data_IF_575048619311
#
_entry.id   IF_575048619311
#
_cell.length_a   1.000
_cell.length_b   1.000
_cell.length_c   1.000
_cell.angle_alpha   90.00
_cell.angle_beta   90.00
_cell.angle_gamma   90.00
#
_symmetry.space_group_name_H-M   'P 1'
#
loop_
_entity.id
_entity.type
_entity.pdbx_description
1 polymer ?
#
# COMPACT_ATOMS: atom_id res chain seq x y z
N UNK A 1 -9.69 14.15 -20.21
CA UNK A 1 -9.66 13.82 -18.56
C UNK A 1 -9.51 12.56 -17.91
N UNK A 2 -8.09 13.29 -16.67
CA UNK A 2 -7.55 12.42 -15.99
C UNK A 2 -8.45 11.42 -14.61
N UNK A 3 -7.54 10.12 -14.63
CA UNK A 3 -7.90 9.61 -13.50
C UNK A 3 -6.69 9.16 -12.75
N UNK A 4 -6.86 9.98 -11.45
CA UNK A 4 -5.33 9.04 -11.08
C UNK A 4 -5.73 7.91 -10.13
N UNK A 5 -5.06 7.04 -9.87
CA UNK A 5 -5.46 5.74 -8.92
C UNK A 5 -3.88 5.40 -8.04
N UNK A 6 -4.01 6.00 -6.71
CA UNK A 6 -2.51 5.57 -5.79
C UNK A 6 -2.74 3.97 -5.42
N UNK A 7 -1.49 3.31 -5.78
CA UNK A 7 -1.35 2.33 -5.48
C UNK A 7 -1.12 1.84 -4.11
N UNK A 8 -1.58 0.56 -3.69
CA UNK A 8 -1.10 0.17 -2.37
C UNK A 8 0.02 -0.59 -2.04
N UNK A 9 0.28 -1.21 -0.85
CA UNK A 9 1.26 -1.72 -0.73
C UNK A 9 1.44 -2.77 -1.54
N UNK A 10 3.00 -3.05 -1.66
CA UNK A 10 3.10 -4.70 -3.08
C UNK A 10 4.10 -3.19 -4.13
N UNK A 11 3.43 -2.23 -3.98
CA UNK A 11 4.08 -1.75 -5.51
C UNK A 11 5.46 -0.85 -5.25
N UNK A 12 6.07 -0.83 -4.20
CA UNK A 12 8.02 -0.83 -4.02
C UNK A 12 8.29 -1.82 -4.32
N UNK A 13 9.59 -1.39 -5.00
CA UNK A 13 10.68 -2.44 -5.67
C UNK A 13 11.94 -1.73 -5.52
N UNK A 14 12.82 -2.73 -4.83
CA UNK A 14 14.38 -1.80 -4.58
C UNK A 14 14.82 -1.16 -5.43
N UNK A 15 15.43 0.00 -4.99
CA UNK A 15 16.08 1.44 -6.10
C UNK A 15 15.65 1.96 -6.94
N UNK A 16 13.87 2.06 -6.68
CA UNK A 16 12.76 2.62 -7.39
C UNK A 16 13.03 3.81 -7.67
N UNK A 17 13.25 4.91 -6.66
CA UNK A 17 13.51 6.09 -6.44
C UNK A 17 14.92 6.48 -7.08
N UNK A 18 15.94 5.99 -7.09
CA UNK A 18 17.03 6.28 -7.72
C UNK A 18 17.08 7.14 -9.10
N UNK A 19 16.35 7.00 -10.16
CA UNK A 19 16.12 7.59 -11.67
C UNK A 19 15.43 9.36 -10.93
N UNK A 20 14.70 9.76 -9.76
CA UNK A 20 14.03 10.69 -9.49
C UNK A 20 14.80 11.42 -8.24
N UNK A 21 15.79 10.60 -7.62
CA UNK A 21 16.86 11.83 -7.07
C UNK A 21 17.57 12.40 -7.69
N UNK A 22 17.76 12.05 -9.09
CA UNK A 22 18.78 13.23 -9.76
C UNK A 22 18.01 14.63 -10.00
N UNK A 23 16.36 14.79 -9.64
CA UNK A 23 16.12 15.99 -10.01
C UNK A 23 15.30 16.60 -8.37
N UNK A 24 16.19 17.43 -8.40
CA UNK A 24 16.67 18.36 -6.70
C UNK A 24 15.23 18.65 -5.96
N UNK A 25 14.44 19.18 -7.08
CA UNK A 25 13.46 19.07 -6.11
C UNK A 25 12.17 18.15 -5.85
N UNK A 26 12.34 16.86 -6.47
CA UNK A 26 11.90 15.57 -5.89
C UNK A 26 12.62 15.55 -4.84
N UNK A 27 14.14 15.53 -5.07
CA UNK A 27 14.69 15.08 -3.77
C UNK A 27 14.78 15.82 -2.48
N UNK A 28 14.57 17.57 -2.55
CA UNK A 28 14.11 17.96 -1.75
C UNK A 28 13.04 17.74 -1.15
N UNK A 29 11.80 17.71 -1.25
CA UNK A 29 10.49 17.39 -0.77
C UNK A 29 10.76 15.63 -0.68
N UNK A 30 11.02 14.83 -1.37
CA UNK A 30 11.24 13.53 -0.44
C UNK A 30 11.83 13.76 1.02
N UNK A 31 12.88 14.54 0.78
CA UNK A 31 13.64 14.60 2.40
C UNK A 31 12.73 15.19 3.19
N UNK A 32 12.33 16.18 2.73
CA UNK A 32 11.35 17.21 3.75
C UNK A 32 10.45 15.79 4.45
N UNK A 33 9.41 15.25 3.62
CA UNK A 33 8.44 14.04 3.55
C UNK A 33 8.75 12.99 4.65
N UNK A 34 10.34 12.36 4.63
CA UNK A 34 11.24 12.24 5.25
C UNK A 34 11.41 12.08 6.41
N UNK A 35 11.65 13.20 6.50
CA UNK A 35 11.99 14.40 8.39
C UNK A 35 10.32 14.20 8.74
N UNK A 36 9.71 14.68 8.16
CA UNK A 36 8.47 14.63 9.05
C UNK A 36 7.65 12.72 9.20
N UNK A 37 7.95 12.05 8.38
CA UNK A 37 8.15 10.83 8.80
C UNK A 37 8.83 9.92 9.86
N UNK A 38 10.05 10.63 9.76
CA UNK A 38 11.31 10.43 10.91
C UNK A 38 12.10 9.04 10.43
N UNK A 39 11.91 9.15 8.95
CA UNK A 39 12.21 7.92 7.91
C UNK A 39 13.36 8.34 7.28
N UNK A 40 14.49 8.29 6.80
CA UNK A 40 15.13 8.23 5.42
C UNK A 40 14.33 7.33 4.44
N UNK A 41 13.71 8.08 3.79
CA UNK A 41 13.03 7.42 2.45
C UNK A 41 14.02 7.79 1.11
N UNK A 42 14.86 8.52 1.01
CA UNK A 42 16.29 8.71 -0.05
C UNK A 42 16.78 7.37 0.22
N UNK A 43 17.13 6.52 1.30
CA UNK A 43 17.65 5.69 1.58
C UNK A 43 16.72 4.10 1.25
N UNK A 44 15.90 4.25 1.91
CA UNK A 44 15.15 3.50 1.96
C UNK A 44 14.45 2.67 0.35
N UNK A 45 14.27 3.76 -0.79
CA UNK A 45 13.87 4.37 -1.95
C UNK A 45 15.07 3.76 -3.07
N UNK A 46 16.46 3.94 -2.66
CA UNK A 46 17.08 3.15 -3.55
C UNK A 46 17.87 2.25 -3.26
N UNK A 47 18.74 2.22 -1.45
CA UNK A 47 19.79 1.31 -0.91
C UNK A 47 19.44 0.05 -0.18
N UNK A 48 18.01 -0.08 0.34
CA UNK A 48 17.41 -0.75 0.67
C UNK A 48 16.81 -2.24 0.26
N UNK A 49 16.95 -3.56 0.32
CA UNK A 49 16.88 -4.42 -0.04
C UNK A 49 15.09 -4.70 -0.05
N UNK A 50 14.37 -5.60 -1.04
CA UNK A 50 13.16 -6.19 -0.56
C UNK A 50 12.59 -6.97 0.15
N UNK A 51 13.61 -7.27 1.38
CA UNK A 51 12.86 -7.46 2.52
C UNK A 51 12.43 -6.56 3.97
N UNK A 52 13.72 -5.32 3.42
CA UNK A 52 12.87 -4.06 4.60
C UNK A 52 12.39 -3.27 3.85
N UNK A 53 11.89 -2.98 2.79
CA UNK A 53 10.97 -2.00 2.05
C UNK A 53 9.66 -2.78 1.93
N UNK A 54 9.76 -4.31 2.40
CA UNK A 54 8.08 -4.83 2.88
C UNK A 54 7.76 -4.59 4.11
N UNK A 55 8.80 -4.36 4.84
CA UNK A 55 8.35 -4.18 6.51
C UNK A 55 7.59 -2.91 6.21
N UNK A 56 5.44 -3.18 7.30
CA UNK A 56 4.90 -2.45 6.92
C UNK A 56 5.06 -0.74 7.37
N UNK A 57 5.81 -1.05 8.93
CA UNK A 57 6.37 0.35 9.13
C UNK A 57 7.14 1.63 8.00
N UNK A 58 7.94 0.78 7.21
CA UNK A 58 8.96 1.09 6.38
C UNK A 58 7.62 1.39 4.78
N UNK A 59 7.75 0.36 4.34
CA UNK A 59 6.40 0.19 3.14
C UNK A 59 5.70 1.76 2.85
N UNK A 60 5.01 1.76 4.11
CA UNK A 60 3.70 2.75 4.07
C UNK A 60 4.15 3.72 3.52
N UNK A 61 5.20 4.68 4.87
CA UNK A 61 5.63 5.72 4.82
C UNK A 61 6.33 6.12 3.11
N UNK A 62 6.90 5.31 2.62
CA UNK A 62 7.86 4.96 1.80
C UNK A 62 6.55 5.37 0.20
N UNK A 63 5.78 4.36 0.11
CA UNK A 63 4.94 4.61 -0.74
C UNK A 63 4.17 5.84 -1.01
N UNK A 64 3.38 6.90 0.10
CA UNK A 64 2.67 7.65 0.16
C UNK A 64 3.74 9.22 -0.41
N UNK A 65 4.60 8.78 0.38
CA UNK A 65 5.81 10.14 0.12
C UNK A 65 6.12 10.01 -1.67
N UNK A 66 6.49 8.99 -1.91
CA UNK A 66 6.99 8.81 -3.11
C UNK A 66 5.54 8.85 -4.17
N UNK A 67 4.12 8.60 -4.11
CA UNK A 67 3.00 9.43 -4.59
C UNK A 67 2.67 10.56 -4.77
N UNK A 68 3.04 11.16 -3.56
CA UNK A 68 2.73 12.59 -3.05
C UNK A 68 3.77 13.65 -4.01
N UNK A 69 4.91 13.25 -4.06
CA UNK A 69 6.12 13.84 -4.82
C UNK A 69 5.91 13.61 -6.23
N UNK A 70 5.77 12.56 -6.68
CA UNK A 70 5.26 12.14 -8.39
C UNK A 70 4.17 12.87 -8.97
N UNK A 71 3.02 12.90 -7.90
CA UNK A 71 1.81 13.88 -8.15
C UNK A 71 2.58 15.29 -8.94
N UNK A 72 3.49 15.91 -7.97
CA UNK A 72 4.03 17.27 -8.21
C UNK A 72 4.36 17.21 -9.36
N UNK A 73 5.14 16.59 -10.38
CA UNK A 73 5.81 16.31 -12.07
C UNK A 73 4.32 16.74 -12.64
N UNK A 74 3.07 15.88 -12.44
CA UNK A 74 1.89 16.01 -13.34
C UNK A 74 1.21 17.56 -13.03
N UNK A 75 1.04 17.96 -11.80
CA UNK A 75 1.01 19.05 -11.09
C UNK A 75 1.65 19.84 -10.47
N UNK A 76 2.45 20.77 -10.53
CA UNK A 76 3.26 21.37 -10.25
C UNK A 76 3.13 21.93 -9.10
N UNK A 77 1.43 23.11 -9.68
CA UNK A 77 0.71 23.37 -8.08
C UNK A 77 -0.37 21.95 -7.57
N UNK A 78 -0.08 21.94 -6.65
CA UNK A 78 -1.06 21.05 -5.71
C UNK A 78 -2.81 21.04 -5.81
N UNK A 79 -3.04 22.27 -5.91
CA UNK A 79 -4.60 22.87 -6.65
C UNK A 79 -4.84 22.85 -7.55
N UNK A 80 -4.03 22.37 -8.72
CA UNK A 80 -4.26 22.08 -10.37
C UNK A 80 -4.62 20.71 -10.45
N UNK A 81 -3.99 19.82 -9.55
CA UNK A 81 -4.44 18.41 -9.75
C UNK A 81 -6.15 18.11 -8.98
N UNK A 82 -6.22 19.08 -8.31
CA UNK A 82 -7.89 18.97 -7.77
C UNK A 82 -8.56 19.44 -9.15
N UNK A 83 -7.90 20.45 -10.33
CA UNK A 83 -9.20 20.63 -11.42
C UNK A 83 -9.22 20.10 -12.46
N UNK A 84 -7.61 19.61 -12.58
CA UNK A 84 -7.47 18.69 -14.06
C UNK A 84 -7.46 17.41 -13.58
N UNK A 85 -7.88 16.52 -12.42
CA UNK A 85 -8.66 14.96 -12.10
C UNK A 85 -10.17 15.35 -12.12
N UNK A 86 -10.53 14.05 -12.58
CA UNK A 86 -11.88 14.16 -12.53
C UNK A 86 -12.24 13.07 -11.79
N UNK A 87 -11.26 11.79 -11.44
CA UNK A 87 -11.53 10.98 -10.19
C UNK A 87 -10.18 10.79 -9.61
N UNK A 88 -10.28 10.46 -8.06
CA UNK A 88 -8.80 10.40 -7.35
C UNK A 88 -9.08 8.79 -6.75
N UNK A 89 -8.43 8.13 -6.40
CA UNK A 89 -8.80 6.61 -5.79
C UNK A 89 -7.50 6.26 -5.43
N UNK A 90 -7.54 5.62 -4.35
CA UNK A 90 -6.54 4.70 -3.75
C UNK A 90 -6.85 3.59 -3.33
N UNK A 91 -6.02 2.44 -3.19
CA UNK A 91 -6.05 1.14 -2.89
C UNK A 91 -5.36 1.20 -1.73
N UNK A 92 -6.23 1.13 -0.40
CA UNK A 92 -5.29 1.01 0.94
C UNK A 92 -4.51 1.67 1.26
N UNK A 93 -3.34 2.10 1.51
CA UNK A 93 -2.60 3.09 2.24
C UNK A 93 -2.67 3.95 1.12
N UNK A 94 -3.10 3.87 -0.82
CA UNK A 94 -2.89 4.81 -1.45
C UNK A 94 -4.05 5.75 -1.53
N UNK A 95 -5.39 5.06 -0.33
CA UNK A 95 -5.92 6.57 -0.09
C UNK A 95 -5.51 7.70 0.82
N UNK A 96 -4.01 7.25 1.63
CA UNK A 96 -3.43 8.37 1.68
C UNK A 96 -3.51 9.26 0.73
N UNK A 97 -2.44 9.19 0.44
CA UNK A 97 -1.71 9.77 -1.21
C UNK A 97 -2.70 9.94 -1.70
N UNK A 98 -4.06 9.49 -2.06
CA UNK A 98 -5.07 10.01 -2.90
C UNK A 98 -5.76 11.03 -1.86
N UNK A 99 -5.88 11.32 -1.15
CA UNK A 99 -6.44 12.50 -0.04
C UNK A 99 -5.79 13.26 0.20
N UNK A 100 -4.86 13.16 0.06
CA UNK A 100 -3.26 14.44 -0.06
C UNK A 100 -3.38 15.35 -1.24
N UNK A 101 -3.08 14.40 -2.38
CA UNK A 101 -3.55 15.06 -3.50
C UNK A 101 -4.47 15.81 -3.99
N UNK A 102 -6.13 15.28 -3.43
CA UNK A 102 -6.96 16.14 -3.52
C UNK A 102 -7.02 17.62 -2.50
N UNK A 103 -6.44 17.43 -1.42
CA UNK A 103 -6.12 18.31 -0.36
C UNK A 103 -7.01 18.28 1.07
N UNK A 104 -7.73 16.93 0.86
CA UNK A 104 -8.17 16.59 2.26
C UNK A 104 -7.69 16.43 3.64
N UNK A 105 -5.95 16.41 3.25
CA UNK A 105 -4.85 16.57 3.82
C UNK A 105 -4.10 17.06 3.60
N UNK A 106 -2.98 18.11 4.46
CA UNK A 106 -1.57 18.53 4.10
C UNK A 106 -0.74 17.02 3.48
N UNK A 107 -0.03 17.11 3.01
CA UNK A 107 1.29 16.08 2.41
C UNK A 107 2.11 15.94 4.15
N UNK A 108 2.26 16.98 4.91
CA UNK A 108 2.79 16.35 6.67
C UNK A 108 1.99 15.65 7.32
N UNK A 109 0.44 16.11 6.70
CA UNK A 109 -0.74 15.25 7.64
C UNK A 109 -0.37 13.81 7.11
N UNK A 110 -0.58 13.96 6.13
CA UNK A 110 -0.77 12.46 5.27
C UNK A 110 0.74 11.84 5.63
N UNK A 111 1.76 12.34 5.72
CA UNK A 111 3.03 11.74 6.27
C UNK A 111 2.89 11.16 7.91
N UNK A 112 2.35 12.29 8.62
CA UNK A 112 2.14 11.75 9.76
C UNK A 112 1.26 10.11 10.25
N UNK A 113 -0.04 10.58 9.49
CA UNK A 113 -0.70 9.61 9.82
C UNK A 113 -0.41 7.87 9.21
N UNK A 114 0.40 8.00 8.17
CA UNK A 114 1.06 6.98 7.42
C UNK A 114 1.96 6.83 8.04
N UNK A 115 2.92 7.10 9.20
CA UNK A 115 4.11 6.77 10.09
C UNK A 115 3.16 6.13 11.04
N UNK A 116 2.36 6.42 11.83
CA UNK A 116 1.52 6.14 13.04
C UNK A 116 0.70 4.43 12.39
N UNK A 117 -0.08 4.43 11.36
CA UNK A 117 -0.80 3.56 10.36
C UNK A 117 0.62 2.27 10.33
N UNK A 118 1.63 2.58 9.82
CA UNK A 118 2.60 1.95 9.58
C UNK A 118 2.97 0.99 10.82
N UNK A 119 3.65 1.80 11.61
CA UNK A 119 4.28 1.66 12.54
C UNK A 119 2.99 0.78 13.75
N UNK A 120 2.19 0.90 14.06
CA UNK A 120 0.94 0.59 14.71
C UNK A 120 1.04 -1.22 14.28
N UNK A 121 0.61 -1.14 12.64
CA UNK A 121 0.16 -2.35 12.17
C UNK A 121 1.31 -3.33 12.39
N UNK A 122 2.65 -2.71 11.63
CA UNK A 122 3.85 -4.13 12.14
C UNK A 122 3.88 -4.19 13.61
N UNK A 123 3.75 -3.49 14.28
CA UNK A 123 3.78 -3.81 15.87
C UNK A 123 2.66 -4.82 16.46
N UNK A 124 1.23 -5.07 15.77
CA UNK A 124 0.70 -5.85 15.58
C UNK A 124 0.74 -6.92 15.07
N UNK A 125 1.46 -7.39 14.02
CA UNK A 125 1.56 -8.14 12.98
C UNK A 125 2.56 -8.69 14.17
N UNK A 126 3.85 -8.07 14.55
CA UNK A 126 4.34 -8.93 15.27
C UNK A 126 4.04 -9.52 16.72
N UNK A 127 2.74 -9.08 17.08
CA UNK A 127 2.72 -10.12 18.52
C UNK A 127 1.44 -11.32 17.92
N UNK A 128 1.23 -10.85 16.99
CA UNK A 128 0.44 -12.09 16.73
C UNK A 128 0.54 -12.19 14.78
N UNK A 129 1.49 -12.92 13.80
CA UNK A 129 1.83 -13.08 13.06
C UNK A 129 0.69 -12.96 12.05
N UNK A 130 0.69 -12.00 11.16
CA UNK A 130 -0.82 -11.66 10.20
C UNK A 130 -0.07 -11.81 8.52
N UNK A 131 -0.60 -12.74 8.03
CA UNK A 131 -0.71 -12.10 6.39
C UNK A 131 -1.86 -11.64 5.52
N UNK A 132 -1.85 -11.84 4.37
CA UNK A 132 -2.62 -11.77 3.61
C UNK A 132 -2.18 -12.54 2.45
N UNK A 133 -3.71 -13.38 1.03
CA UNK A 133 -3.75 -14.46 0.25
C UNK A 133 -4.61 -14.02 -0.40
N UNK A 134 -4.07 -14.01 -1.61
CA UNK A 134 -5.20 -13.55 -3.04
C UNK A 134 -6.14 -15.17 -3.45
N UNK A 135 -7.08 -15.03 -3.68
CA UNK A 135 -8.20 -15.99 -4.12
C UNK A 135 -8.67 -15.40 -5.10
N UNK A 136 -7.82 -16.23 -6.81
CA UNK A 136 -8.30 -15.40 -7.67
C UNK A 136 -8.82 -16.57 -8.69
N UNK A 137 -9.99 -16.27 -8.77
CA UNK A 137 -11.41 -17.39 -9.74
C UNK A 137 -12.61 -17.70 -8.65
N UNK A 138 -13.18 -18.88 -8.89
CA UNK A 138 -14.19 -19.30 -7.91
C UNK A 138 -15.10 -18.44 -8.15
N UNK A 139 -16.25 -19.49 -7.84
CA UNK A 139 -17.56 -17.87 -7.35
C UNK A 139 -17.64 -17.24 -6.11
N UNK A 140 -17.76 -16.27 -6.33
CA UNK A 140 -17.18 -14.89 -5.46
C UNK A 140 -17.90 -15.09 -4.26
N UNK A 141 -19.25 -15.67 -3.95
CA UNK A 141 -20.30 -16.11 -3.24
C UNK A 141 -19.48 -17.42 -2.21
N UNK A 142 -19.12 -18.16 -2.72
CA UNK A 142 -18.50 -19.54 -2.09
C UNK A 142 -17.00 -19.20 -1.81
N UNK A 143 -15.79 -18.10 -2.13
CA UNK A 143 -15.32 -17.65 -1.72
C UNK A 143 -15.33 -17.16 -0.96
N UNK A 144 -16.10 -16.35 -0.54
CA UNK A 144 -16.47 -15.52 0.97
C UNK A 144 -16.60 -16.13 2.16
N UNK A 145 -17.57 -17.08 1.49
CA UNK A 145 -17.87 -18.18 2.78
C UNK A 145 -16.77 -18.89 2.93
N UNK A 146 -15.95 -19.33 2.20
CA UNK A 146 -14.78 -20.28 2.66
C UNK A 146 -14.03 -19.44 3.22
N UNK A 147 -13.62 -18.01 3.13
CA UNK A 147 -12.93 -17.14 4.18
C UNK A 147 -13.73 -17.09 5.11
N UNK A 148 -14.92 -16.84 5.41
CA UNK A 148 -15.32 -16.88 6.70
C UNK A 148 -15.00 -18.09 7.84
N UNK A 149 -15.17 -19.04 6.80
CA UNK A 149 -15.67 -20.59 7.47
C UNK A 149 -13.98 -20.54 8.14
N UNK A 150 -13.05 -20.37 7.62
CA UNK A 150 -11.81 -20.16 7.90
C UNK A 150 -10.98 -18.99 9.33
N UNK A 151 -12.24 -18.01 9.36
CA UNK A 151 -11.93 -17.36 10.57
C UNK A 151 -11.14 -16.25 9.71
N UNK A 152 -11.21 -16.00 8.60
CA UNK A 152 -10.57 -15.16 7.92
C UNK A 152 -11.13 -13.91 7.67
N UNK A 153 -10.64 -13.02 7.28
CA UNK A 153 -11.35 -11.49 6.47
C UNK A 153 -11.23 -11.81 5.08
N UNK A 154 -12.70 -11.23 4.17
CA UNK A 154 -11.71 -10.39 2.78
C UNK A 154 -11.69 -9.25 2.63
N UNK A 155 -10.04 -9.15 2.65
CA UNK A 155 -9.66 -7.73 3.24
C UNK A 155 -10.03 -6.60 1.66
N UNK A 156 -9.81 -7.47 0.59
CA UNK A 156 -9.83 -6.34 -0.54
C UNK A 156 -10.80 -7.42 -1.86
N UNK A 157 -11.61 -6.33 -2.31
CA UNK A 157 -12.20 -6.77 -3.42
C UNK A 157 -11.18 -6.20 -4.55
N UNK A 158 -10.67 -6.89 -5.27
CA UNK A 158 -9.85 -6.43 -5.98
C UNK A 158 -10.06 -6.10 -7.59
N UNK A 159 -11.28 -6.95 -7.99
CA UNK A 159 -12.42 -7.22 -9.39
C UNK A 159 -11.80 -8.39 -9.68
N UNK A 160 -12.59 -8.60 -11.52
CA UNK A 160 -11.93 -9.83 -12.12
C UNK A 160 -11.88 -11.33 -11.39
N UNK A 161 -12.51 -11.05 -10.41
CA UNK A 161 -12.96 -12.43 -9.19
C UNK A 161 -11.20 -12.57 -8.34
N UNK A 162 -10.54 -11.37 -8.63
CA UNK A 162 -10.00 -11.66 -7.10
C UNK A 162 -10.68 -10.86 -5.97
N UNK A 163 -10.38 -11.95 -4.99
CA UNK A 163 -10.69 -11.81 -3.54
C UNK A 163 -9.53 -12.08 -2.71
N UNK A 164 -9.17 -10.86 -1.77
CA UNK A 164 -7.94 -11.08 -0.85
C UNK A 164 -8.23 -11.55 0.77
N UNK A 165 -8.33 -12.79 0.70
CA UNK A 165 -8.14 -13.22 2.55
C UNK A 165 -7.23 -13.00 3.19
N UNK A 166 -7.46 -12.13 4.68
CA UNK A 166 -6.41 -11.90 5.80
C UNK A 166 -6.73 -12.26 6.69
N UNK A 167 -5.42 -12.70 7.35
CA UNK A 167 -5.99 -13.18 8.89
C UNK A 167 -4.69 -13.70 9.06
N UNK A 168 -4.62 -14.52 10.69
CA UNK A 168 -3.23 -15.34 10.97
C UNK A 168 -2.70 -16.13 9.65
N UNK A 169 -1.40 -16.64 10.09
CA UNK A 169 -0.56 -17.43 8.93
C UNK A 169 -1.31 -18.76 8.99
N UNK A 170 -1.62 -19.22 10.37
CA UNK A 170 -2.33 -20.76 10.59
C UNK A 170 -3.96 -20.48 10.03
N UNK A 171 -4.64 -19.74 10.00
CA UNK A 171 -5.69 -19.80 9.29
C UNK A 171 -6.25 -19.82 7.50
N UNK A 172 -4.68 -18.98 6.81
CA UNK A 172 -4.22 -18.86 5.90
C UNK A 172 -3.50 -20.06 5.01
N UNK A 173 -2.91 -21.29 6.10
CA UNK A 173 -2.35 -22.25 5.85
C UNK A 173 -3.51 -23.76 5.71
N UNK A 174 -4.59 -23.02 6.75
CA UNK A 174 -6.32 -24.25 6.45
C UNK A 174 -7.04 -23.55 5.23
N UNK A 175 -6.92 -22.48 4.77
CA UNK A 175 -7.68 -22.05 3.65
C UNK A 175 -6.56 -22.85 2.23
N UNK A 176 -5.27 -22.32 2.39
CA UNK A 176 -4.32 -23.25 1.59
C UNK A 176 -4.71 -24.54 1.41
N UNK A 177 -5.13 -25.29 2.36
CA UNK A 177 -5.63 -26.99 2.59
C UNK A 177 -6.55 -27.15 1.84
N UNK A 178 -7.95 -26.32 2.43
CA UNK A 178 -9.22 -26.56 1.66
C UNK A 178 -9.35 -24.97 0.96
N UNK A 179 -9.06 -24.80 -0.21
CA UNK A 179 -9.55 -23.78 -1.29
C UNK A 179 -11.02 -24.24 -1.82
N UNK A 180 -11.42 -22.65 -2.05
CA UNK A 180 -12.73 -22.64 -2.35
C UNK A 180 -12.37 -23.19 -4.23
N UNK A 181 -13.86 -23.93 -4.69
CA UNK A 181 -14.07 -24.63 -5.89
C UNK A 181 -13.25 -23.56 -7.03
N UNK A 182 -12.34 -24.12 -8.01
CA UNK A 182 -11.28 -23.26 -8.99
C UNK A 182 -11.14 -21.99 -8.83
N UNK A 183 -10.67 -21.76 -7.72
CA UNK A 183 -9.81 -20.77 -7.29
C UNK A 183 -8.70 -20.87 -6.81
N UNK A 184 -7.36 -19.95 -7.53
CA UNK A 184 -6.40 -20.09 -7.46
C UNK A 184 -5.82 -19.38 -6.04
N UNK A 185 -5.12 -19.77 -5.28
CA UNK A 185 -4.22 -19.17 -3.98
C UNK A 185 -3.14 -18.75 -3.96
N UNK A 186 -2.30 -17.68 -4.06
CA UNK A 186 -1.33 -16.62 -3.98
C UNK A 186 -0.82 -16.16 -2.81
N UNK A 187 0.01 -16.61 -1.90
CA UNK A 187 0.42 -15.73 -0.69
C UNK A 187 1.11 -14.08 -1.22
N UNK A 188 0.34 -13.33 -0.43
CA UNK A 188 0.92 -11.52 -1.34
C UNK A 188 1.96 -12.11 -0.03
N UNK A 189 3.42 -10.78 -0.57
CA UNK A 189 4.58 -10.23 -0.38
C UNK A 189 4.20 -9.30 0.51
N UNK A 190 3.28 -9.51 2.06
CA UNK A 190 2.91 -7.97 2.63
C UNK A 190 3.46 -8.92 4.04
N UNK A 191 3.97 -7.79 5.03
CA UNK A 191 4.54 -8.16 6.22
C UNK A 191 3.74 -8.21 7.49
N UNK A 192 2.40 -7.48 7.56
CA UNK A 192 1.27 -7.67 8.15
C UNK A 192 -0.28 -7.74 7.24
N UNK A 193 -1.24 -7.68 8.03
CA UNK A 193 -2.40 -7.48 8.13
C UNK A 193 -3.51 -6.89 8.64
#
# INVERSE_FOLDING_TARGET
MLAIVAPGQGAQAPGFLSPWLSESAFADRLNWLGAVAGLDLAHYGTHADAETIRDTAIAQPLLVAAGLVTALELFPHPADAFRRTAVVAGHSVGEITAAAAVGVLSAEQAMVFVRERGQQMAAASAVRPTSMMAVVGGDATEVLAAIEAAGLTAANNNGSGQIVAAGTVEQLADLQANPPARARLIQLSVAGA
#
